data_IF_359349276639
#
_entry.id   IF_359349276639
#
_cell.length_a   1.000
_cell.length_b   1.000
_cell.length_c   1.000
_cell.angle_alpha   90.00
_cell.angle_beta   90.00
_cell.angle_gamma   90.00
#
_symmetry.space_group_name_H-M   'P 1'
#
loop_
_entity.id
_entity.type
_entity.pdbx_description
1 polymer ?
#
# COMPACT_ATOMS: atom_id res chain seq x y z
N UNK A 1 -9.89 2.31 5.94
CA UNK A 1 -9.29 2.27 5.33
C UNK A 1 -8.82 3.98 5.65
N UNK A 2 -7.50 3.82 5.66
CA UNK A 2 -6.95 5.66 6.11
C UNK A 2 -7.07 6.48 4.79
N UNK A 3 -7.27 7.51 5.37
CA UNK A 3 -7.86 8.52 3.83
C UNK A 3 -6.48 8.89 3.10
N UNK A 4 -5.47 8.99 4.45
CA UNK A 4 -4.04 8.93 3.70
C UNK A 4 -3.33 7.93 3.06
N UNK A 5 -3.67 6.54 2.80
CA UNK A 5 -3.49 5.77 2.04
C UNK A 5 -4.55 6.30 0.56
N UNK A 6 -5.33 6.20 0.35
CA UNK A 6 -6.06 6.97 -1.15
C UNK A 6 -4.92 8.36 -1.71
N UNK A 7 -5.51 9.31 -0.41
CA UNK A 7 -4.25 10.32 -1.41
C UNK A 7 -2.76 10.18 -1.25
N UNK A 8 -1.85 9.09 -1.00
CA UNK A 8 -0.36 8.55 -0.92
C UNK A 8 -0.57 8.12 -2.46
N UNK A 9 -1.97 7.03 -2.33
CA UNK A 9 -1.89 6.42 -4.27
C UNK A 9 -2.24 7.68 -5.31
N UNK A 10 -2.77 8.36 -5.18
CA UNK A 10 -3.36 9.40 -5.96
C UNK A 10 -1.62 10.55 -6.68
N UNK A 11 -1.22 10.72 -5.11
CA UNK A 11 -0.17 11.34 -5.88
C UNK A 11 1.19 10.37 -6.11
N UNK A 12 1.24 9.71 -5.42
CA UNK A 12 2.30 8.86 -6.68
C UNK A 12 1.95 8.50 -8.04
N UNK A 13 1.00 7.78 -8.12
CA UNK A 13 0.74 7.96 -9.33
C UNK A 13 0.58 8.64 -10.69
N UNK A 14 0.37 10.31 -9.91
CA UNK A 14 0.21 11.58 -10.96
C UNK A 14 1.70 11.95 -10.98
N UNK A 15 2.41 11.56 -9.96
CA UNK A 15 4.12 12.29 -10.33
C UNK A 15 4.82 11.11 -10.97
N UNK A 16 4.25 10.01 -11.25
CA UNK A 16 4.72 9.25 -12.45
C UNK A 16 4.47 9.33 -13.92
N UNK A 17 3.31 9.83 -13.98
CA UNK A 17 2.75 10.04 -15.10
C UNK A 17 2.94 11.20 -16.09
N UNK A 18 2.76 12.35 -14.94
CA UNK A 18 2.74 14.03 -15.22
C UNK A 18 4.58 14.20 -16.18
N UNK A 19 5.52 13.46 -16.25
CA UNK A 19 6.62 13.78 -17.26
C UNK A 19 6.34 13.10 -18.23
N UNK A 20 5.46 12.45 -18.71
CA UNK A 20 5.41 11.60 -19.97
C UNK A 20 4.90 12.83 -21.20
N UNK A 21 4.23 13.49 -20.90
CA UNK A 21 3.22 14.55 -21.74
C UNK A 21 4.15 15.67 -22.51
N UNK A 22 5.24 16.00 -22.03
CA UNK A 22 6.15 16.83 -22.54
C UNK A 22 6.75 17.05 -23.80
N UNK A 23 6.53 15.39 -25.05
CA UNK A 23 7.41 15.37 -25.53
C UNK A 23 6.25 14.91 -26.97
N UNK A 24 5.34 14.76 -27.12
CA UNK A 24 4.57 13.97 -28.71
C UNK A 24 4.07 15.30 -29.17
N UNK A 25 4.56 16.23 -29.95
CA UNK A 25 4.48 17.02 -31.28
C UNK A 25 3.59 16.53 -32.25
N UNK A 26 3.15 15.50 -32.20
CA UNK A 26 2.77 15.26 -33.75
C UNK A 26 1.35 13.49 -33.42
N UNK A 27 0.87 13.46 -32.08
CA UNK A 27 0.14 12.55 -32.06
C UNK A 27 -1.53 13.03 -31.12
N UNK A 28 -2.20 12.23 -31.83
CA UNK A 28 -3.69 13.73 -31.24
C UNK A 28 -3.88 13.65 -30.00
N UNK A 29 -4.36 14.38 -29.29
CA UNK A 29 -4.39 14.85 -28.04
C UNK A 29 -5.40 13.87 -27.58
N UNK A 30 -6.43 13.37 -28.13
CA UNK A 30 -7.10 12.82 -27.54
C UNK A 30 -6.61 11.07 -26.70
N UNK A 31 -5.86 10.60 -28.16
CA UNK A 31 -5.07 9.27 -27.74
C UNK A 31 -4.17 9.42 -26.89
N UNK A 32 -3.16 10.46 -26.31
CA UNK A 32 -2.46 10.64 -25.67
C UNK A 32 -3.07 11.27 -24.08
N UNK A 33 -4.53 11.28 -24.10
CA UNK A 33 -5.22 11.56 -23.09
C UNK A 33 -5.42 10.25 -22.39
N UNK A 34 -6.23 9.06 -23.70
CA UNK A 34 -6.65 8.21 -23.23
C UNK A 34 -5.18 7.28 -22.40
N UNK A 35 -4.14 7.47 -23.76
CA UNK A 35 -2.76 6.34 -22.97
C UNK A 35 -2.51 7.09 -21.72
N UNK A 36 -2.26 8.07 -21.02
CA UNK A 36 -2.04 8.52 -19.63
C UNK A 36 -3.41 8.47 -18.59
N UNK A 37 -4.50 8.33 -19.19
CA UNK A 37 -5.53 7.64 -18.34
C UNK A 37 -5.44 6.06 -17.86
N UNK A 38 -4.99 5.52 -18.85
CA UNK A 38 -4.70 4.17 -18.77
C UNK A 38 -3.25 4.17 -17.83
N UNK A 39 -2.28 4.14 -18.13
CA UNK A 39 -1.24 4.87 -17.53
C UNK A 39 -1.33 4.77 -15.98
N UNK A 40 -2.07 5.77 -15.54
CA UNK A 40 -2.30 6.91 -14.58
C UNK A 40 -3.12 5.70 -13.60
N UNK A 41 -4.44 4.41 -14.15
CA UNK A 41 -5.17 3.85 -13.46
C UNK A 41 -3.98 2.67 -13.01
N UNK A 42 -3.36 2.09 -14.11
CA UNK A 42 -2.54 0.78 -13.83
C UNK A 42 -1.45 1.44 -12.97
N UNK A 43 -0.85 2.64 -12.58
CA UNK A 43 -0.31 2.78 -11.55
C UNK A 43 -0.72 2.93 -10.53
N UNK A 44 -1.97 3.54 -9.99
CA UNK A 44 -2.86 4.07 -9.29
C UNK A 44 -2.85 2.16 -8.47
N UNK A 45 -3.49 1.28 -9.39
CA UNK A 45 -3.77 -0.10 -9.14
C UNK A 45 -3.21 -0.33 -8.74
N UNK A 46 -1.53 -0.64 -8.72
CA UNK A 46 -0.47 -1.37 -8.25
C UNK A 46 0.13 -0.55 -7.64
N UNK A 47 0.20 0.78 -6.95
CA UNK A 47 0.55 1.51 -5.66
C UNK A 47 -0.75 1.05 -4.78
N UNK A 48 -1.66 0.90 -4.80
CA UNK A 48 -3.03 0.91 -3.55
C UNK A 48 -2.76 -0.36 -3.66
N UNK A 49 -2.97 -1.58 -4.27
CA UNK A 49 -2.33 -2.80 -3.77
C UNK A 49 -1.72 -2.96 -3.07
N UNK A 50 0.06 -2.42 -3.45
CA UNK A 50 0.71 -2.59 -2.83
C UNK A 50 0.96 -2.30 -1.53
N UNK A 51 0.26 -1.10 -1.19
CA UNK A 51 -0.17 -0.30 0.07
C UNK A 51 -0.96 -1.09 1.43
N UNK A 52 -2.17 -1.94 0.63
CA UNK A 52 -3.09 -2.86 1.18
C UNK A 52 -2.00 -3.86 1.83
N UNK A 53 -1.13 -4.49 0.55
CA UNK A 53 -0.43 -5.58 0.63
C UNK A 53 0.68 -5.17 2.33
N UNK A 54 1.14 -3.94 2.44
CA UNK A 54 1.94 -3.48 3.17
C UNK A 54 1.51 -3.34 4.60
N UNK A 55 -0.34 -3.09 4.20
CA UNK A 55 -0.89 -2.52 6.01
C UNK A 55 -1.20 -4.23 6.35
N UNK A 56 -1.74 -5.18 5.42
CA UNK A 56 -2.15 -6.57 5.84
C UNK A 56 -0.76 -7.11 6.59
N UNK A 57 -0.20 -7.41 6.04
CA UNK A 57 1.47 -7.99 6.53
C UNK A 57 1.78 -7.18 8.03
N UNK A 58 1.66 -5.51 7.96
CA UNK A 58 1.72 -5.08 9.16
C UNK A 58 0.81 -5.67 10.28
N UNK A 59 0.02 -5.76 9.74
CA UNK A 59 -1.79 -6.46 11.10
C UNK A 59 -1.09 -7.77 11.42
N UNK A 60 -0.71 -8.63 10.47
CA UNK A 60 -0.87 -9.96 10.46
C UNK A 60 0.26 -9.99 11.54
N UNK A 61 1.56 -9.52 11.80
CA UNK A 61 2.62 -9.45 12.11
C UNK A 61 2.40 -9.09 13.67
N UNK A 62 1.74 -7.82 14.11
CA UNK A 62 1.10 -7.22 14.90
C UNK A 62 0.57 -8.51 15.44
N UNK A 63 -0.10 -8.59 15.22
CA UNK A 63 -1.33 -9.76 15.81
C UNK A 63 -0.62 -10.95 16.42
N UNK A 64 0.91 -11.67 15.45
CA UNK A 64 1.55 -12.51 15.79
C UNK A 64 2.28 -12.01 17.06
N UNK A 65 3.21 -10.66 17.15
CA UNK A 65 3.23 -10.39 18.24
C UNK A 65 2.44 -10.43 19.59
N UNK A 66 1.37 -10.33 19.71
CA UNK A 66 0.67 -10.27 20.71
C UNK A 66 0.13 -11.56 21.11
N UNK A 67 -0.15 -12.39 20.10
CA UNK A 67 -0.56 -13.75 20.59
C UNK A 67 1.26 -14.45 21.01
N UNK A 68 2.13 -14.17 20.93
CA UNK A 68 3.47 -14.51 21.53
C UNK A 68 3.71 -13.82 22.90
N UNK A 69 3.42 -12.67 23.04
CA UNK A 69 3.41 -12.00 24.26
C UNK A 69 2.42 -12.59 25.50
N UNK A 70 1.19 -13.12 24.70
CA UNK A 70 0.20 -13.45 25.53
C UNK A 70 0.48 -15.00 25.91
N UNK A 71 1.18 -15.73 25.20
CA UNK A 71 2.16 -17.24 25.35
C UNK A 71 2.89 -16.99 26.52
N UNK A 72 3.78 -16.21 26.26
CA UNK A 72 4.87 -16.11 27.52
C UNK A 72 4.24 -15.49 28.81
N UNK A 73 3.47 -14.53 28.55
CA UNK A 73 2.35 -14.21 29.81
C UNK A 73 2.04 -15.74 30.63
N UNK A 74 1.42 -16.24 29.88
CA UNK A 74 0.74 -17.87 30.35
C UNK A 74 1.82 -18.71 30.54
N UNK A 75 2.97 -18.43 30.11
CA UNK A 75 3.89 -19.20 30.74
C UNK A 75 4.58 -19.36 31.96
N UNK A 76 4.53 -17.79 31.85
CA UNK A 76 5.32 -17.37 33.60
C UNK A 76 4.17 -17.36 34.38
N UNK A 77 2.88 -17.37 34.48
CA UNK A 77 2.06 -17.06 35.25
C UNK A 77 1.92 -18.97 35.72
N UNK A 78 2.32 -19.97 34.57
CA UNK A 78 2.50 -21.21 35.15
C UNK A 78 3.84 -21.91 36.21
N UNK A 79 4.56 -21.30 35.07
CA UNK A 79 5.79 -21.69 36.34
C UNK A 79 6.28 -20.95 37.56
N UNK A 80 5.43 -19.95 37.96
CA UNK A 80 5.45 -19.10 39.15
C UNK A 80 4.79 -20.18 40.24
N UNK A 81 3.44 -20.75 39.65
CA UNK A 81 2.31 -21.58 40.25
C UNK A 81 3.16 -22.51 40.60
N UNK A 82 3.88 -23.38 40.22
CA UNK A 82 4.27 -24.83 40.15
C UNK A 82 6.29 -24.60 41.25
N UNK A 83 6.07 -23.03 41.67
CA UNK A 83 6.89 -22.87 43.15
C UNK A 83 6.62 -22.43 44.13
#
# INVERSE_FOLDING_TARGET
>A
MNKNNLWIALVLSFLIVAPFYWFLPNTSLFLVIIDTLIKFTLYFLGIFLTLNLIKYLKNQTNHQKQVIKLLNEIKNTINHKEK
#
